data_IF_543554445296
#
_entry.id   IF_543554445296
#
_cell.length_a   1.000
_cell.length_b   1.000
_cell.length_c   1.000
_cell.angle_alpha   90.00
_cell.angle_beta   90.00
_cell.angle_gamma   90.00
#
_symmetry.space_group_name_H-M   'P 1'
#
loop_
_entity.id
_entity.type
_entity.pdbx_description
1 polymer ?
#
# COMPACT_ATOMS: atom_id res chain seq x y z
N UNK A 1 -11.13 36.54 2.35
CA UNK A 1 -11.44 34.86 1.90
C UNK A 1 -11.43 34.03 2.91
N UNK A 2 -12.86 33.99 2.98
CA UNK A 2 -13.59 32.70 3.94
C UNK A 2 -13.19 31.12 3.60
N UNK A 3 -12.37 30.73 4.20
CA UNK A 3 -12.38 29.32 4.12
C UNK A 3 -13.24 28.40 4.27
N UNK A 4 -13.90 28.01 3.84
CA UNK A 4 -14.91 27.03 2.99
C UNK A 4 -14.98 26.12 4.87
N UNK A 5 -15.79 25.19 4.99
CA UNK A 5 -15.80 24.79 6.33
C UNK A 5 -15.02 23.33 6.31
N UNK A 6 -15.48 22.69 4.89
CA UNK A 6 -15.31 21.36 4.42
C UNK A 6 -13.45 21.35 4.60
N UNK A 7 -12.56 22.88 4.44
CA UNK A 7 -11.22 22.83 4.39
C UNK A 7 -10.59 23.39 5.76
N UNK A 8 -11.59 23.55 6.56
CA UNK A 8 -11.01 23.94 7.79
C UNK A 8 -11.11 22.22 8.51
N UNK A 9 -11.52 21.51 8.63
CA UNK A 9 -11.86 20.21 9.18
C UNK A 9 -11.18 19.67 8.52
N UNK A 10 -10.68 19.47 7.46
CA UNK A 10 -9.53 18.90 6.10
C UNK A 10 -8.01 19.03 6.95
N UNK A 11 -7.55 20.69 7.48
CA UNK A 11 -6.49 20.99 7.80
C UNK A 11 -6.32 20.86 9.31
N UNK A 12 -7.45 20.98 10.19
CA UNK A 12 -7.35 20.53 11.40
C UNK A 12 -6.93 18.63 11.89
N UNK A 13 -7.49 17.70 10.52
CA UNK A 13 -7.00 16.49 10.43
C UNK A 13 -5.36 16.55 10.38
N UNK A 14 -5.18 17.42 9.28
CA UNK A 14 -3.86 16.97 8.64
C UNK A 14 -2.70 17.80 9.84
N UNK A 15 -2.64 18.78 11.15
CA UNK A 15 -2.27 19.05 11.51
C UNK A 15 -1.92 18.76 12.78
N UNK A 16 -3.45 17.84 13.74
CA UNK A 16 -3.45 16.80 14.38
C UNK A 16 -2.37 15.37 14.04
N UNK A 17 -2.12 14.78 13.31
CA UNK A 17 -1.48 14.14 12.94
C UNK A 17 -0.08 14.51 12.96
N UNK A 18 0.38 15.68 12.75
CA UNK A 18 1.84 16.41 12.59
C UNK A 18 2.23 16.32 14.49
N UNK A 19 1.46 16.31 15.41
CA UNK A 19 1.52 16.40 16.55
C UNK A 19 1.40 15.70 17.72
N UNK A 20 1.77 13.60 17.25
CA UNK A 20 1.83 12.69 17.92
C UNK A 20 2.86 12.67 18.31
N UNK A 21 3.24 12.89 19.85
CA UNK A 21 4.78 12.78 20.66
C UNK A 21 4.62 11.02 20.56
N UNK A 22 5.74 10.34 20.55
CA UNK A 22 6.10 9.35 20.31
C UNK A 22 5.48 8.80 21.89
N UNK A 23 4.90 7.74 22.66
CA UNK A 23 4.85 7.27 23.91
C UNK A 23 5.84 6.66 24.03
N UNK A 24 6.58 6.36 25.46
CA UNK A 24 7.62 5.03 25.25
C UNK A 24 6.83 3.73 25.81
N UNK A 25 6.76 2.73 24.97
CA UNK A 25 6.42 1.42 24.82
C UNK A 25 6.98 0.53 25.89
N UNK A 26 6.21 0.42 27.02
CA UNK A 26 6.42 -0.12 28.39
C UNK A 26 7.01 -1.92 27.10
N UNK A 27 8.14 -2.06 27.66
CA UNK A 27 8.98 -3.69 27.67
C UNK A 27 8.42 -4.35 28.03
N UNK A 28 7.29 -5.25 28.53
CA UNK A 28 6.69 -6.36 29.24
C UNK A 28 6.39 -7.50 28.19
N UNK A 29 7.59 -8.86 28.87
CA UNK A 29 7.10 -9.68 28.42
C UNK A 29 8.13 -10.48 27.28
N UNK A 30 9.63 -10.55 27.52
CA UNK A 30 10.14 -11.28 26.68
C UNK A 30 10.00 -12.06 25.39
N UNK A 31 9.46 -11.16 24.34
CA UNK A 31 9.36 -12.32 22.84
C UNK A 31 10.98 -12.59 22.68
N UNK A 32 11.22 -13.72 22.85
CA UNK A 32 12.16 -14.60 22.90
C UNK A 32 12.33 -14.72 21.32
N UNK A 33 13.60 -14.03 20.64
CA UNK A 33 13.78 -14.21 19.40
C UNK A 33 12.72 -13.68 18.33
N UNK A 34 12.26 -12.25 18.32
CA UNK A 34 11.44 -11.75 17.07
C UNK A 34 10.17 -12.59 16.93
N UNK A 35 9.43 -13.10 17.89
CA UNK A 35 8.24 -13.84 17.62
C UNK A 35 6.98 -13.39 18.12
N UNK A 36 5.91 -13.55 17.39
CA UNK A 36 4.65 -13.23 17.58
C UNK A 36 3.97 -13.96 18.89
N UNK A 37 3.08 -13.77 19.75
CA UNK A 37 2.62 -14.22 20.90
C UNK A 37 1.38 -15.22 20.40
N UNK A 38 1.13 -16.58 21.00
CA UNK A 38 0.19 -17.29 20.79
C UNK A 38 -1.10 -17.35 20.80
N UNK A 39 -1.25 -16.10 21.19
CA UNK A 39 -2.87 -15.26 21.62
C UNK A 39 -3.37 -15.35 20.61
N UNK A 40 -4.69 -15.58 20.71
CA UNK A 40 -5.60 -14.97 19.12
C UNK A 40 -5.54 -13.52 18.80
N UNK A 41 -5.76 -13.41 17.63
CA UNK A 41 -6.09 -12.47 17.07
C UNK A 41 -7.58 -11.58 17.84
N UNK A 42 -7.15 -10.88 18.88
CA UNK A 42 -8.62 -10.03 19.13
C UNK A 42 -9.11 -9.03 18.03
N UNK A 43 -10.56 -8.65 18.53
CA UNK A 43 -11.24 -7.93 17.57
C UNK A 43 -10.71 -6.61 17.30
N UNK A 44 -9.75 -5.64 18.34
CA UNK A 44 -9.30 -5.22 17.77
C UNK A 44 -8.32 -5.06 16.39
N UNK A 45 -7.24 -6.23 16.98
CA UNK A 45 -6.36 -6.10 15.85
C UNK A 45 -6.74 -6.88 14.22
N UNK A 46 -7.92 -7.36 14.62
CA UNK A 46 -8.81 -7.94 13.53
C UNK A 46 -9.20 -7.30 12.70
N UNK A 47 -10.07 -5.70 13.49
CA UNK A 47 -10.46 -4.47 12.85
C UNK A 47 -9.50 -3.77 12.21
N UNK A 48 -8.43 -3.68 12.85
CA UNK A 48 -7.02 -3.09 12.10
C UNK A 48 -6.73 -3.24 10.52
N UNK A 49 -6.90 -4.79 10.57
CA UNK A 49 -6.57 -6.40 9.40
C UNK A 49 -7.28 -5.47 8.33
N UNK A 50 -8.91 -6.11 8.67
CA UNK A 50 -9.94 -5.44 7.72
C UNK A 50 -10.09 -4.02 7.14
N UNK A 51 -9.72 -3.39 8.09
CA UNK A 51 -9.83 -1.24 7.95
C UNK A 51 -8.39 -1.66 6.54
N UNK A 52 -7.50 -2.30 7.28
CA UNK A 52 -6.07 -1.68 6.11
C UNK A 52 -6.33 -2.36 4.71
N UNK A 53 -6.87 -3.65 4.88
CA UNK A 53 -7.32 -4.85 3.46
C UNK A 53 -8.11 -3.72 2.63
N UNK A 54 -9.05 -3.63 3.30
CA UNK A 54 -10.59 -2.28 2.48
C UNK A 54 -9.64 -1.59 2.06
N UNK A 55 -9.05 -0.93 2.71
CA UNK A 55 -8.16 0.53 2.45
C UNK A 55 -7.42 0.19 1.04
N UNK A 56 -6.95 -0.24 1.09
CA UNK A 56 -5.64 -1.00 0.14
C UNK A 56 -5.29 -1.56 -0.36
N UNK A 57 -6.66 -2.80 -0.64
CA UNK A 57 -6.99 -3.77 -1.73
C UNK A 57 -7.60 -3.47 -2.33
N UNK A 58 -8.55 -2.22 -2.05
CA UNK A 58 -10.30 -2.07 -2.70
C UNK A 58 -10.15 -0.45 -2.70
N UNK A 59 -10.25 0.41 -1.62
CA UNK A 59 -10.43 1.76 -1.90
C UNK A 59 -9.32 2.85 -2.84
N UNK A 60 -8.28 2.52 -2.29
CA UNK A 60 -7.11 3.33 -2.98
C UNK A 60 -7.09 2.54 -4.44
N UNK A 61 -7.13 1.63 -4.28
CA UNK A 61 -6.87 1.18 -6.23
C UNK A 61 -7.87 1.92 -6.80
N UNK A 62 -9.31 1.83 -6.12
CA UNK A 62 -10.50 2.38 -7.01
C UNK A 62 -10.26 3.70 -7.12
N UNK A 63 -9.64 4.54 -6.24
CA UNK A 63 -9.11 6.12 -6.53
C UNK A 63 -8.75 6.19 -7.06
N UNK A 64 -7.66 5.63 -7.34
CA UNK A 64 -6.68 5.77 -8.37
C UNK A 64 -7.21 5.92 -9.59
N UNK A 65 -7.72 4.65 -10.06
CA UNK A 65 -8.42 4.12 -11.34
C UNK A 65 -9.46 5.55 -11.37
N UNK A 66 -10.12 5.62 -10.84
CA UNK A 66 -10.91 7.22 -10.69
C UNK A 66 -10.27 8.54 -10.95
N UNK A 67 -8.94 8.67 -10.71
CA UNK A 67 -8.19 9.83 -10.89
C UNK A 67 -7.59 9.74 -12.51
N UNK A 68 -7.16 8.63 -12.57
CA UNK A 68 -6.81 8.40 -14.12
C UNK A 68 -7.75 8.58 -15.23
N UNK A 69 -9.19 8.50 -14.93
CA UNK A 69 -10.65 8.57 -15.83
C UNK A 69 -10.83 9.94 -15.26
N UNK A 70 -10.25 11.04 -14.66
CA UNK A 70 -10.94 12.22 -14.34
C UNK A 70 -12.18 12.02 -13.65
N UNK A 71 -12.60 10.94 -12.84
CA UNK A 71 -14.15 11.33 -12.18
C UNK A 71 -14.08 12.06 -10.97
N UNK A 72 -14.83 12.80 -10.99
CA UNK A 72 -15.37 13.29 -9.40
C UNK A 72 -15.21 12.80 -8.12
N UNK A 73 -15.29 11.43 -8.34
CA UNK A 73 -15.43 10.60 -7.40
C UNK A 73 -14.15 10.05 -6.92
N UNK A 74 -12.81 10.74 -7.54
CA UNK A 74 -11.78 10.39 -7.21
C UNK A 74 -11.35 10.74 -5.83
N UNK A 75 -11.62 12.18 -5.53
CA UNK A 75 -10.89 12.91 -4.13
C UNK A 75 -12.14 12.21 -3.43
N UNK A 76 -13.53 12.25 -3.13
CA UNK A 76 -13.84 11.73 -1.91
C UNK A 76 -13.74 10.32 -1.63
N UNK A 77 -13.66 9.56 -2.70
CA UNK A 77 -13.03 7.88 -2.52
C UNK A 77 -11.24 7.80 -1.94
N UNK A 78 -10.87 8.70 -2.47
CA UNK A 78 -9.41 9.20 -1.80
C UNK A 78 -9.69 9.37 -0.15
N UNK A 79 -10.74 10.05 -0.09
CA UNK A 79 -10.86 10.44 1.72
C UNK A 79 -11.39 9.80 2.58
N UNK A 80 -12.23 8.59 1.60
CA UNK A 80 -12.62 7.44 2.67
C UNK A 80 -11.71 6.19 2.81
N UNK A 81 -11.06 6.08 1.87
CA UNK A 81 -9.61 5.44 1.75
C UNK A 81 -8.65 5.65 3.18
N UNK A 82 -8.36 6.69 2.73
CA UNK A 82 -7.49 7.68 4.50
C UNK A 82 -7.95 7.70 5.25
N UNK A 83 -9.42 7.54 5.67
CA UNK A 83 -10.24 7.80 6.98
C UNK A 83 -10.21 5.90 7.19
N UNK A 84 -9.79 5.16 6.48
CA UNK A 84 -9.93 3.69 6.89
C UNK A 84 -8.63 3.63 7.07
N UNK A 85 -7.48 4.13 7.12
CA UNK A 85 -6.04 3.59 7.47
C UNK A 85 -6.20 4.67 8.52
N UNK A 86 -6.23 6.02 8.56
CA UNK A 86 -6.19 6.42 9.91
C UNK A 86 -6.91 5.21 11.09
N UNK A 87 -7.99 5.32 10.99
CA UNK A 87 -8.63 4.26 12.12
C UNK A 87 -8.23 2.97 12.29
N UNK A 88 -7.33 2.37 11.34
CA UNK A 88 -6.77 1.08 10.95
C UNK A 88 -5.53 1.45 11.78
N UNK A 89 -4.79 2.61 11.53
CA UNK A 89 -3.33 2.65 11.97
C UNK A 89 -3.50 2.49 13.65
N UNK A 90 -4.46 3.28 14.13
CA UNK A 90 -4.51 2.88 15.42
C UNK A 90 -4.98 2.02 16.15
N UNK A 91 -6.13 1.44 15.50
CA UNK A 91 -6.54 0.26 15.62
C UNK A 91 -5.00 -0.57 15.80
N UNK A 92 -4.25 -0.45 15.01
CA UNK A 92 -2.68 -1.44 15.23
C UNK A 92 -2.16 -1.27 16.25
N UNK A 93 -2.11 -0.74 17.04
CA UNK A 93 -1.39 0.25 18.11
C UNK A 93 -1.67 0.03 19.14
N UNK A 94 -3.32 -0.41 18.91
CA UNK A 94 -4.21 -0.18 20.63
C UNK A 94 -4.42 -2.00 20.85
N UNK A 95 -4.40 -2.55 20.17
CA UNK A 95 -4.32 -3.98 20.16
C UNK A 95 -3.86 -4.02 21.53
N UNK A 96 -5.11 -5.78 22.13
CA UNK A 96 -4.22 -6.21 24.04
C UNK A 96 -4.25 -7.82 23.24
N UNK A 97 -4.59 -7.90 22.30
CA UNK A 97 -4.74 -10.07 22.16
C UNK A 97 -2.82 -9.85 21.37
N UNK A 98 -2.76 -10.87 20.73
CA UNK A 98 -1.77 -11.19 19.71
C UNK A 98 -0.45 -9.68 19.62
N UNK A 99 0.88 -10.08 20.54
CA UNK A 99 1.51 -9.23 20.30
C UNK A 99 2.47 -9.87 19.31
N UNK A 100 3.13 -8.71 18.74
CA UNK A 100 4.11 -9.01 18.01
C UNK A 100 5.84 -7.64 18.26
N UNK A 101 6.84 -9.26 17.90
CA UNK A 101 7.88 -8.22 18.12
C UNK A 101 8.21 -6.78 17.49
N UNK A 102 8.65 -5.77 18.18
CA UNK A 102 8.62 -4.60 18.00
C UNK A 102 10.07 -4.12 16.21
N UNK A 103 9.83 -5.19 16.44
CA UNK A 103 11.02 -5.17 15.11
C UNK A 103 10.81 -6.03 13.74
N UNK A 104 9.45 -6.00 14.09
CA UNK A 104 8.88 -7.06 12.78
C UNK A 104 9.01 -6.19 10.84
N UNK A 105 9.00 -6.73 10.00
CA UNK A 105 9.41 -6.32 8.84
C UNK A 105 7.87 -5.19 8.37
N UNK A 106 6.56 -5.74 9.46
CA UNK A 106 5.31 -5.13 8.74
C UNK A 106 5.45 -3.83 9.54
N UNK A 107 6.08 -3.54 11.04
CA UNK A 107 6.41 -2.49 11.87
C UNK A 107 7.46 -1.38 11.04
N UNK A 108 8.09 -2.03 11.11
CA UNK A 108 9.59 -1.51 10.37
C UNK A 108 9.10 -0.63 8.81
N UNK A 109 8.08 -0.89 7.85
CA UNK A 109 7.91 -0.90 6.61
C UNK A 109 6.51 0.36 6.62
N UNK A 110 5.93 0.11 7.89
CA UNK A 110 4.37 0.98 7.98
C UNK A 110 4.90 2.36 7.68
N UNK A 111 5.73 3.24 8.57
CA UNK A 111 6.28 4.52 8.69
C UNK A 111 6.06 5.05 7.07
N UNK A 112 7.08 4.41 5.84
CA UNK A 112 7.05 4.61 4.98
C UNK A 112 6.08 4.85 3.72
N UNK A 113 5.34 4.04 4.05
CA UNK A 113 3.60 3.55 3.49
C UNK A 113 3.29 5.39 3.80
N UNK A 114 3.44 5.15 5.39
CA UNK A 114 2.04 6.29 5.82
C UNK A 114 2.77 7.91 5.59
N UNK A 115 4.09 8.03 5.53
CA UNK A 115 4.57 8.79 5.08
C UNK A 115 4.18 9.17 3.65
N UNK A 116 4.71 8.56 2.46
CA UNK A 116 4.18 8.18 1.55
C UNK A 116 2.85 9.02 1.11
N UNK A 117 1.86 8.10 1.83
CA UNK A 117 0.33 8.48 1.95
C UNK A 117 0.09 10.16 1.90
N UNK A 118 0.45 10.28 3.34
CA UNK A 118 0.15 12.03 3.99
C UNK A 118 0.79 13.05 3.16
N UNK A 119 2.41 12.69 2.47
CA UNK A 119 3.13 13.28 1.16
C UNK A 119 1.46 12.98 -0.15
N UNK A 120 1.08 12.59 -0.84
CA UNK A 120 0.00 12.14 -1.58
C UNK A 120 -1.17 12.83 -1.33
N UNK A 121 -1.90 13.03 -0.41
CA UNK A 121 -2.34 13.59 0.46
C UNK A 121 -2.84 15.11 0.05
N UNK A 122 -1.66 15.50 1.24
CA UNK A 122 -0.88 17.02 1.05
C UNK A 122 -0.93 17.66 -0.45
N UNK A 123 -0.49 17.01 -1.39
CA UNK A 123 0.25 17.20 -2.54
C UNK A 123 -1.48 17.30 -3.42
N UNK A 124 -2.34 16.36 -3.03
CA UNK A 124 -3.62 16.45 -3.55
C UNK A 124 -4.42 17.67 -3.04
N UNK A 125 -4.61 18.16 -1.88
CA UNK A 125 -4.93 19.31 -1.29
C UNK A 125 -4.57 20.48 -1.82
N UNK A 126 -2.86 20.27 -2.12
CA UNK A 126 -2.24 22.05 -2.21
C UNK A 126 -2.63 21.80 -3.96
N UNK A 127 -3.08 21.11 -4.76
CA UNK A 127 -3.21 20.66 -6.47
C UNK A 127 -4.69 21.58 -6.27
N UNK A 128 -5.69 20.79 -5.66
CA UNK A 128 -7.37 20.93 -5.46
C UNK A 128 -7.73 22.53 -4.81
N UNK A 129 -6.22 23.32 -4.06
CA UNK A 129 -6.37 24.91 -3.77
C UNK A 129 -6.60 25.59 -4.89
N UNK A 130 -5.95 25.32 -6.32
CA UNK A 130 -5.85 26.03 -7.51
C UNK A 130 -5.43 27.41 -7.29
N UNK A 131 -3.79 27.18 -6.57
CA UNK A 131 -3.36 27.88 -6.80
C UNK A 131 -2.60 28.53 -7.96
N UNK A 132 -2.71 29.39 -8.90
CA UNK A 132 -1.96 29.51 -9.77
C UNK A 132 -0.95 30.75 -10.54
N UNK A 133 -1.15 31.22 -9.45
CA UNK A 133 -0.62 32.87 -9.49
C UNK A 133 0.95 32.67 -8.68
N UNK A 134 2.21 33.76 -8.92
CA UNK A 134 3.21 34.21 -8.61
C UNK A 134 4.08 32.65 -8.70
N UNK A 135 5.00 32.24 -8.11
CA UNK A 135 6.16 31.17 -8.24
C UNK A 135 5.32 29.34 -8.53
N UNK A 136 4.09 29.33 -8.43
CA UNK A 136 3.38 28.34 -8.41
C UNK A 136 2.69 28.18 -9.51
N UNK A 137 3.28 28.58 -10.72
CA UNK A 137 3.13 28.48 -12.24
C UNK A 137 4.52 27.35 -12.75
N UNK A 138 5.37 27.35 -11.53
CA UNK A 138 6.04 26.45 -12.00
C UNK A 138 6.38 25.78 -10.98
N UNK A 139 6.23 25.05 -10.00
CA UNK A 139 5.96 24.35 -9.27
C UNK A 139 4.74 23.21 -9.61
N UNK A 140 3.01 24.33 -9.78
CA UNK A 140 2.21 23.17 -9.99
C UNK A 140 2.22 21.82 -11.14
N UNK A 141 2.80 22.56 -12.84
CA UNK A 141 3.17 21.23 -13.40
C UNK A 141 3.92 20.27 -12.51
N UNK A 142 4.86 20.21 -11.59
CA UNK A 142 5.92 19.42 -11.46
C UNK A 142 5.17 18.51 -10.07
N UNK A 143 4.59 19.76 -9.25
CA UNK A 143 3.62 18.57 -8.33
C UNK A 143 2.17 17.40 -9.13
N UNK A 144 1.71 18.20 -10.03
CA UNK A 144 0.84 17.29 -10.75
C UNK A 144 1.69 15.71 -11.27
N UNK A 145 2.78 15.74 -12.01
CA UNK A 145 3.69 15.15 -12.13
C UNK A 145 3.83 14.16 -10.91
N UNK A 146 4.67 14.32 -9.72
CA UNK A 146 4.74 13.67 -9.00
C UNK A 146 3.48 12.86 -8.09
N UNK A 147 2.25 13.70 -7.98
CA UNK A 147 1.48 13.35 -7.75
C UNK A 147 0.71 11.96 -7.76
N UNK A 148 1.01 11.81 -9.56
CA UNK A 148 0.43 11.19 -10.36
C UNK A 148 1.72 9.81 -10.38
N UNK A 149 2.66 10.04 -10.11
CA UNK A 149 3.67 9.08 -9.82
C UNK A 149 3.34 8.38 -8.72
N UNK A 150 3.45 9.04 -7.72
CA UNK A 150 3.24 8.67 -6.63
C UNK A 150 2.01 7.95 -6.51
N UNK A 151 0.86 8.45 -6.83
CA UNK A 151 -0.09 7.87 -6.72
C UNK A 151 -0.44 6.62 -7.40
N UNK A 152 -0.04 6.10 -8.42
CA UNK A 152 0.19 4.85 -8.86
C UNK A 152 1.10 3.94 -7.88
N UNK A 153 2.43 4.19 -7.17
CA UNK A 153 3.26 3.80 -6.57
C UNK A 153 2.36 3.35 -5.44
N UNK A 154 1.73 3.75 -4.72
CA UNK A 154 0.39 3.94 -3.50
C UNK A 154 0.20 1.92 -3.56
N UNK A 155 -0.72 2.01 -4.26
CA UNK A 155 -1.13 0.35 -4.58
C UNK A 155 -0.08 -0.23 -4.44
N UNK A 156 1.02 -0.50 -5.29
CA UNK A 156 2.17 -1.09 -4.87
C UNK A 156 2.90 -1.54 -3.78
N UNK A 157 3.04 -0.33 -3.12
CA UNK A 157 3.66 -0.18 -2.07
C UNK A 157 2.48 -0.76 -1.23
N UNK A 158 1.33 -0.43 -0.64
CA UNK A 158 0.08 -1.19 0.21
C UNK A 158 -0.16 -2.37 -0.34
N UNK A 159 0.24 -2.88 -1.13
CA UNK A 159 0.15 -4.41 -1.23
C UNK A 159 1.76 -5.13 -1.00
N UNK A 160 2.66 -4.65 -0.74
CA UNK A 160 3.43 -5.20 -0.25
C UNK A 160 3.82 -4.96 1.12
N UNK A 161 3.06 -3.77 2.09
CA UNK A 161 2.94 -3.66 3.15
C UNK A 161 1.72 -4.55 3.67
N UNK A 162 0.54 -5.26 2.71
CA UNK A 162 -0.58 -6.29 3.44
C UNK A 162 0.62 -7.57 3.30
N UNK A 163 1.17 -7.52 2.74
CA UNK A 163 1.25 -9.05 2.44
C UNK A 163 2.69 -9.01 3.80
N UNK A 164 3.87 -7.93 4.30
CA UNK A 164 4.41 -8.35 5.22
C UNK A 164 3.69 -8.25 6.78
N UNK A 165 2.08 -7.58 6.62
CA UNK A 165 1.39 -8.11 7.60
C UNK A 165 0.88 -9.06 7.62
N UNK A 166 0.29 -10.09 6.91
CA UNK A 166 0.73 -11.96 6.71
C UNK A 166 1.32 -12.17 7.21
N UNK A 167 2.74 -11.98 6.56
CA UNK A 167 4.04 -12.62 7.24
C UNK A 167 4.01 -12.52 9.19
N UNK A 168 4.01 -11.52 8.91
CA UNK A 168 4.10 -10.69 10.56
C UNK A 168 2.69 -11.78 11.21
N UNK A 169 2.16 -11.62 10.59
CA UNK A 169 1.05 -12.52 11.70
C UNK A 169 0.84 -14.30 11.48
N UNK A 170 1.67 -14.72 10.49
CA UNK A 170 2.18 -16.22 10.59
C UNK A 170 3.24 -16.74 11.26
N UNK A 171 2.74 -17.42 12.23
CA UNK A 171 3.90 -17.82 13.43
C UNK A 171 5.08 -18.76 12.77
N UNK A 172 4.71 -19.85 11.85
CA UNK A 172 5.33 -20.27 10.85
C UNK A 172 6.11 -20.12 10.04
N UNK A 173 6.50 -19.14 9.68
CA UNK A 173 7.06 -17.98 8.31
C UNK A 173 8.24 -17.82 8.96
N UNK A 174 9.48 -18.70 10.05
CA UNK A 174 10.67 -17.99 10.66
C UNK A 174 11.40 -19.57 10.34
N UNK A 175 13.00 -19.26 11.27
CA UNK A 175 13.50 -20.17 10.82
C UNK A 175 14.04 -21.08 10.19
N UNK A 176 13.91 -22.38 9.98
CA UNK A 176 14.11 -23.26 8.82
C UNK A 176 12.87 -23.36 7.70
N UNK A 177 12.05 -22.98 8.28
CA UNK A 177 10.44 -22.69 7.09
C UNK A 177 9.91 -21.54 6.18
N UNK A 178 11.25 -20.46 6.92
CA UNK A 178 11.43 -19.14 6.20
C UNK A 178 11.61 -19.19 4.68
N UNK A 179 12.32 -20.11 4.20
CA UNK A 179 12.78 -20.24 2.30
C UNK A 179 11.35 -20.65 1.71
N UNK A 180 10.52 -21.41 2.68
CA UNK A 180 9.56 -22.39 2.10
C UNK A 180 8.38 -21.39 2.15
N UNK A 181 8.19 -20.54 3.20
CA UNK A 181 7.02 -19.66 3.12
C UNK A 181 7.20 -18.08 2.31
N UNK A 182 8.38 -17.69 2.02
CA UNK A 182 8.90 -16.75 1.09
C UNK A 182 8.87 -16.71 -0.36
N UNK A 183 8.99 -18.77 -0.44
CA UNK A 183 9.00 -19.05 -1.87
C UNK A 183 6.98 -19.07 -2.29
N UNK A 184 5.83 -19.50 -1.16
CA UNK A 184 4.43 -19.46 -1.68
C UNK A 184 4.58 -18.10 -1.19
N UNK A 185 4.78 -16.89 -1.39
CA UNK A 185 4.26 -15.08 -0.79
C UNK A 185 4.73 -14.47 -1.80
N UNK A 186 6.21 -15.32 -2.93
CA UNK A 186 6.81 -14.74 -4.02
C UNK A 186 5.87 -15.39 -5.01
N UNK A 187 5.77 -16.19 -5.12
CA UNK A 187 4.96 -17.49 -6.30
C UNK A 187 3.37 -16.67 -6.36
N UNK A 188 2.80 -16.31 -5.07
CA UNK A 188 1.24 -15.81 -5.09
C UNK A 188 1.42 -14.47 -5.87
N UNK A 189 2.57 -13.42 -5.44
CA UNK A 189 2.49 -12.28 -5.71
C UNK A 189 2.88 -11.90 -7.17
N UNK A 190 3.40 -13.02 -7.89
CA UNK A 190 4.01 -13.22 -9.29
C UNK A 190 2.90 -13.20 -10.12
N UNK A 191 2.14 -14.61 -9.48
CA UNK A 191 0.98 -15.01 -10.31
C UNK A 191 -0.44 -13.62 -10.14
N UNK A 192 -0.84 -12.77 -9.26
CA UNK A 192 -1.25 -11.91 -8.99
C UNK A 192 -0.57 -10.77 -9.69
N UNK A 193 0.25 -10.11 -9.98
CA UNK A 193 1.39 -9.33 -10.82
C UNK A 193 0.52 -9.56 -12.29
N UNK A 194 0.94 -10.95 -12.77
CA UNK A 194 0.55 -11.80 -14.10
C UNK A 194 -0.58 -11.63 -14.42
N UNK A 195 -1.58 -11.62 -13.38
CA UNK A 195 -3.16 -11.18 -14.09
C UNK A 195 -3.36 -9.79 -14.11
N UNK A 196 -3.03 -8.78 -13.23
CA UNK A 196 -2.74 -7.63 -13.62
C UNK A 196 -2.08 -7.21 -14.78
N UNK A 197 -1.25 -7.54 -14.82
CA UNK A 197 -0.73 -7.00 -16.91
C UNK A 197 -1.44 -7.44 -17.97
N UNK A 198 -1.45 -8.81 -17.60
CA UNK A 198 -3.04 -9.21 -18.14
C UNK A 198 -4.16 -9.11 -18.99
N UNK A 199 -4.99 -8.46 -17.46
CA UNK A 199 -6.10 -7.25 -17.49
C UNK A 199 -5.49 -5.92 -18.04
N UNK A 200 -4.59 -5.55 -17.63
CA UNK A 200 -4.00 -3.72 -18.42
C UNK A 200 -3.71 -4.46 -19.71
N UNK A 201 -2.95 -5.12 -20.75
CA UNK A 201 -2.70 -5.20 -21.56
C UNK A 201 -4.12 -5.62 -22.53
N UNK A 202 -5.00 -6.37 -22.20
CA UNK A 202 -6.98 -6.72 -22.50
C UNK A 202 -7.04 -5.08 -23.01
N UNK A 203 -7.18 -4.56 -21.42
CA UNK A 203 -7.90 -3.15 -21.39
C UNK A 203 -7.36 -1.74 -22.32
N UNK A 204 -5.90 -1.44 -21.95
CA UNK A 204 -5.22 -0.31 -22.10
C UNK A 204 -4.11 -0.63 -23.55
N UNK A 205 -3.93 -1.97 -23.67
CA UNK A 205 -3.07 -2.15 -24.60
C UNK A 205 -3.28 -2.76 -25.97
N UNK A 206 -4.93 -2.50 -26.09
CA UNK A 206 -4.66 -3.27 -27.54
C UNK A 206 -4.36 -2.57 -28.81
N UNK A 207 -4.81 -1.40 -29.06
CA UNK A 207 -3.92 -0.24 -29.91
C UNK A 207 -2.40 -0.50 -30.37
N UNK A 208 -1.38 -0.63 -28.89
CA UNK A 208 -0.61 -0.85 -28.70
C UNK A 208 -0.06 -2.72 -29.33
N UNK A 209 -0.76 -3.48 -29.06
CA UNK A 209 -0.45 -4.37 -29.88
C UNK A 209 -0.69 -5.14 -31.27
N UNK A 210 -1.55 -3.85 -31.45
CA UNK A 210 -1.89 -4.25 -33.13
C UNK A 210 -0.85 -3.13 -34.01
N UNK A 211 -0.04 -2.46 -33.31
CA UNK A 211 0.99 -1.31 -33.80
C UNK A 211 2.17 -2.00 -34.30
N UNK A 212 2.53 -2.92 -33.26
CA UNK A 212 3.66 -3.82 -33.06
C UNK A 212 3.44 -5.16 -34.08
N UNK A 213 2.31 -5.59 -34.38
CA UNK A 213 1.86 -6.87 -34.95
C UNK A 213 1.93 -8.18 -34.48
N UNK A 214 1.92 -7.89 -32.82
CA UNK A 214 2.46 -9.00 -31.98
C UNK A 214 0.96 -8.87 -31.24
N UNK A 215 0.58 -10.48 -30.82
CA UNK A 215 -0.71 -10.81 -29.89
C UNK A 215 -0.29 -10.75 -28.33
N UNK A 216 -1.32 -10.51 -27.79
CA UNK A 216 -1.09 -10.81 -26.04
C UNK A 216 -0.74 -12.25 -26.11
N UNK A 217 -0.77 -13.25 -26.50
CA UNK A 217 0.18 -15.04 -26.32
C UNK A 217 1.49 -14.43 -26.06
N UNK A 218 1.68 -13.64 -27.49
CA UNK A 218 3.21 -13.31 -27.34
C UNK A 218 3.76 -12.81 -26.66
N UNK A 219 3.49 -12.09 -25.99
CA UNK A 219 3.95 -10.92 -24.53
C UNK A 219 3.77 -12.11 -23.30
N UNK A 220 2.57 -13.03 -23.21
CA UNK A 220 2.27 -13.91 -22.13
C UNK A 220 3.30 -14.88 -22.07
N UNK A 221 3.35 -15.37 -23.52
CA UNK A 221 4.74 -16.26 -23.25
C UNK A 221 6.00 -16.22 -22.99
N UNK A 222 6.42 -14.92 -23.49
CA UNK A 222 7.78 -14.54 -22.48
C UNK A 222 7.67 -14.54 -21.48
N UNK A 223 6.31 -13.80 -20.31
CA UNK A 223 6.67 -13.56 -19.21
C UNK A 223 6.31 -15.07 -18.10
N UNK A 224 5.59 -15.50 -18.69
CA UNK A 224 5.59 -17.06 -18.08
C UNK A 224 7.05 -17.42 -18.71
N UNK A 225 7.24 -17.74 -19.64
CA UNK A 225 8.73 -18.59 -19.52
C UNK A 225 10.28 -17.70 -18.93
N UNK A 226 9.81 -16.44 -18.86
CA UNK A 226 11.17 -15.44 -17.84
C UNK A 226 10.60 -15.80 -16.81
N UNK A 227 9.13 -16.12 -16.34
CA UNK A 227 8.99 -16.33 -15.05
C UNK A 227 9.70 -17.98 -14.56
N UNK A 228 9.28 -19.18 -15.12
CA UNK A 228 9.70 -20.54 -15.61
C UNK A 228 11.13 -20.70 -15.36
N UNK A 229 12.43 -19.84 -16.08
CA UNK A 229 13.61 -19.40 -15.79
C UNK A 229 13.85 -18.72 -14.50
N UNK A 230 13.42 -17.91 -13.75
CA UNK A 230 14.01 -17.18 -12.54
C UNK A 230 13.34 -18.47 -11.76
N UNK A 231 12.15 -19.24 -12.09
CA UNK A 231 11.82 -20.29 -10.68
C UNK A 231 12.32 -22.07 -10.47
N UNK A 232 12.85 -21.84 -12.18
CA UNK A 232 14.23 -23.11 -12.13
C UNK A 232 15.51 -22.63 -10.81
N UNK A 233 15.76 -21.76 -11.16
CA UNK A 233 17.47 -21.21 -10.13
C UNK A 233 17.02 -20.64 -9.07
N UNK A 234 15.57 -20.57 -8.73
CA UNK A 234 15.22 -19.90 -7.14
C UNK A 234 15.00 -20.71 -6.17
N UNK A 235 14.01 -22.30 -6.32
CA UNK A 235 13.38 -23.17 -6.25
C UNK A 235 14.44 -24.03 -5.57
N UNK A 236 15.44 -24.60 -5.92
CA UNK A 236 16.41 -25.10 -5.83
C UNK A 236 17.83 -24.89 -5.39
N UNK A 237 17.69 -23.39 -4.30
CA UNK A 237 18.71 -22.89 -3.92
C UNK A 237 18.98 -23.05 -2.32
N UNK A 238 17.55 -23.60 -1.34
CA UNK A 238 17.44 -23.64 0.00
C UNK A 238 17.94 -24.65 0.33
N UNK A 239 19.20 -25.11 0.43
CA UNK A 239 19.65 -25.82 1.55
C UNK A 239 20.67 -25.13 2.27
#
# INVERSE_FOLDING_TARGET
MTLSSSFRFLLFIVISVLFTNAHEHHETNETTDGDATLEPIDGILLAHIVSMFLAFAIIFPTGMVLGLSQSRWHVPVQIAGSIFTTIGYFLGHAHGGREFSSNNIHSLFAPYLIYLLICQVGVGAYLKLHLTSGPNKWFRPLSKKFHKLVGIAIPVIGYIQMVFGVITTNVWCRGENLVQCLAHFIMGSSFIAYGIFLILMLRLASGWLQRKGKSQDYYDSWMIMTWGFVNTFTEHRGN
#
